data_IF_067998334589
#
_entry.id   IF_067998334589
#
_cell.length_a   1.000
_cell.length_b   1.000
_cell.length_c   1.000
_cell.angle_alpha   90.00
_cell.angle_beta   90.00
_cell.angle_gamma   90.00
#
_symmetry.space_group_name_H-M   'P 1'
#
loop_
_entity.id
_entity.type
_entity.pdbx_description
1 polymer ?
#
# COMPACT_ATOMS: atom_id res chain seq x y z
N UNK A 1 30.52 -20.95 -36.45
CA UNK A 1 31.18 -22.42 -35.70
C UNK A 1 31.25 -22.14 -34.31
N UNK A 2 30.94 -22.57 -33.33
CA UNK A 2 30.16 -23.96 -33.03
C UNK A 2 28.53 -23.95 -32.04
N UNK A 3 27.73 -24.10 -32.35
CA UNK A 3 26.31 -24.81 -31.82
C UNK A 3 27.05 -25.40 -30.47
N UNK A 4 26.35 -25.37 -29.56
CA UNK A 4 26.01 -27.07 -28.78
C UNK A 4 25.11 -27.00 -27.38
N UNK A 5 23.64 -27.86 -27.65
CA UNK A 5 22.75 -27.43 -27.06
C UNK A 5 22.71 -28.72 -25.72
N UNK A 6 21.58 -28.74 -24.82
CA UNK A 6 20.87 -29.92 -24.17
C UNK A 6 21.21 -30.02 -22.53
N UNK A 7 20.33 -30.05 -21.72
CA UNK A 7 18.92 -30.23 -21.74
C UNK A 7 18.34 -30.19 -20.66
N UNK A 8 17.24 -29.83 -20.20
CA UNK A 8 16.10 -30.47 -19.51
C UNK A 8 16.05 -31.01 -17.75
N UNK A 9 15.11 -30.61 -17.28
CA UNK A 9 14.44 -31.26 -15.90
C UNK A 9 13.04 -30.80 -15.30
N UNK A 10 11.86 -31.36 -15.81
CA UNK A 10 10.91 -30.60 -14.83
C UNK A 10 10.61 -31.76 -13.78
N UNK A 11 9.94 -31.06 -13.00
CA UNK A 11 8.81 -31.74 -11.95
C UNK A 11 7.57 -30.86 -11.46
N UNK A 12 6.36 -31.53 -11.54
CA UNK A 12 5.31 -30.36 -11.27
C UNK A 12 4.67 -31.79 -10.18
N UNK A 13 3.97 -30.88 -8.92
CA UNK A 13 2.74 -31.99 -8.35
C UNK A 13 2.17 -31.01 -7.41
N UNK A 14 1.21 -30.51 -7.34
CA UNK A 14 0.31 -30.29 -6.79
C UNK A 14 -0.94 -31.43 -6.33
N UNK A 15 -2.03 -31.65 -5.93
CA UNK A 15 -2.67 -30.91 -4.72
C UNK A 15 -3.07 -31.67 -3.28
N UNK A 16 -4.10 -30.99 -2.69
CA UNK A 16 -5.62 -31.19 -2.03
C UNK A 16 -5.80 -29.93 -0.48
N UNK A 17 -6.79 -29.85 -1.23
CA UNK A 17 -8.29 -29.17 -0.11
C UNK A 17 -8.40 -29.22 1.32
N UNK A 18 -8.88 -28.60 2.02
CA UNK A 18 -9.55 -28.75 3.22
C UNK A 18 -10.13 -27.58 3.90
N UNK A 19 -11.74 -27.73 3.57
CA UNK A 19 -13.04 -27.07 4.20
C UNK A 19 -13.07 -26.85 5.36
N UNK A 20 -13.68 -25.68 6.17
CA UNK A 20 -14.56 -25.27 7.09
C UNK A 20 -14.44 -24.34 7.76
N UNK A 21 -15.75 -23.46 8.65
CA UNK A 21 -16.57 -23.23 8.61
C UNK A 21 -17.17 -22.20 9.02
N UNK A 22 -17.90 -21.11 8.62
CA UNK A 22 -18.54 -20.10 9.51
C UNK A 22 -19.64 -20.84 10.09
N UNK A 23 -20.15 -20.61 11.37
CA UNK A 23 -21.52 -20.37 11.68
C UNK A 23 -21.69 -19.90 13.36
N UNK A 24 -22.54 -18.67 13.75
CA UNK A 24 -23.26 -17.86 14.44
C UNK A 24 -23.15 -18.75 16.26
N UNK A 25 -23.21 -17.88 17.13
CA UNK A 25 -23.81 -17.72 17.74
C UNK A 25 -24.79 -16.61 18.38
N UNK A 26 -26.25 -16.62 18.03
CA UNK A 26 -27.27 -15.69 18.33
C UNK A 26 -26.91 -16.08 20.41
N UNK A 27 -27.57 -15.21 20.74
CA UNK A 27 -28.38 -14.95 22.02
C UNK A 27 -29.01 -13.90 22.54
N UNK A 28 -30.62 -14.03 22.43
CA UNK A 28 -31.56 -13.12 22.72
C UNK A 28 -31.21 -12.05 24.17
N UNK A 29 -32.13 -11.29 24.38
CA UNK A 29 -32.85 -11.04 25.11
C UNK A 29 -33.89 -9.55 25.09
N UNK A 30 -35.08 -9.60 24.41
CA UNK A 30 -36.20 -9.27 24.97
C UNK A 30 -36.27 -7.80 25.78
N UNK A 31 -36.67 -6.92 25.73
CA UNK A 31 -37.56 -5.65 26.35
C UNK A 31 -38.22 -4.55 25.16
N UNK A 32 -39.68 -4.37 24.87
CA UNK A 32 -40.50 -4.05 24.31
C UNK A 32 -40.34 -2.73 25.74
N UNK A 33 -40.88 -1.61 25.41
CA UNK A 33 -41.31 -0.58 25.74
C UNK A 33 -41.68 0.83 24.99
N UNK A 34 -43.33 1.25 24.71
CA UNK A 34 -43.15 2.20 24.08
C UNK A 34 -43.56 3.14 25.01
N UNK A 35 -43.14 5.08 24.49
CA UNK A 35 -44.75 5.53 24.55
C UNK A 35 -43.73 7.22 24.10
N UNK A 36 -44.93 7.96 23.80
CA UNK A 36 -44.95 8.81 22.79
C UNK A 36 -43.89 10.41 23.74
N UNK A 37 -43.76 10.97 22.60
CA UNK A 37 -44.31 13.04 22.44
C UNK A 37 -43.20 13.70 23.46
N UNK A 38 -42.50 14.68 22.97
CA UNK A 38 -42.65 15.97 23.18
C UNK A 38 -41.60 16.44 22.04
N UNK A 39 -41.92 17.59 21.49
CA UNK A 39 -40.98 18.56 20.43
C UNK A 39 -42.00 20.04 21.03
N UNK A 40 -41.26 21.25 21.63
CA UNK A 40 -40.59 22.17 20.89
C UNK A 40 -39.77 23.01 21.05
N UNK A 41 -38.70 23.49 20.53
CA UNK A 41 -37.74 24.56 20.88
C UNK A 41 -36.23 24.96 20.15
N UNK A 42 -36.24 25.57 18.89
CA UNK A 42 -35.81 26.33 17.66
C UNK A 42 -34.28 26.36 18.63
N UNK A 43 -33.51 26.54 17.85
CA UNK A 43 -32.48 26.46 17.83
C UNK A 43 -31.38 25.97 16.53
N UNK A 44 -30.86 26.89 15.23
CA UNK A 44 -29.58 26.72 14.83
C UNK A 44 -29.54 25.72 13.76
N UNK A 45 -30.09 25.15 12.46
CA UNK A 45 -29.14 24.29 11.47
C UNK A 45 -28.15 24.76 11.13
N UNK A 46 -26.65 24.13 10.97
CA UNK A 46 -25.52 24.66 10.23
C UNK A 46 -26.13 24.05 9.16
N UNK A 47 -25.28 24.65 7.98
CA UNK A 47 -25.96 23.96 6.62
C UNK A 47 -24.50 22.82 6.04
N UNK A 48 -24.77 21.82 6.97
CA UNK A 48 -24.61 20.58 6.85
C UNK A 48 -25.27 19.75 6.15
N UNK A 49 -25.35 19.79 5.07
CA UNK A 49 -26.30 19.00 4.19
C UNK A 49 -26.49 19.20 2.32
N UNK A 50 -25.34 19.65 2.08
CA UNK A 50 -25.02 20.11 0.43
C UNK A 50 -24.43 18.88 -0.04
N UNK A 51 -23.69 18.09 0.73
CA UNK A 51 -22.95 16.97 0.14
C UNK A 51 -23.27 15.78 -0.58
N UNK A 52 -25.01 16.24 -0.02
CA UNK A 52 -25.90 14.65 -0.89
C UNK A 52 -26.41 15.40 -2.11
N UNK A 53 -26.16 16.95 -2.62
CA UNK A 53 -26.88 17.48 -4.01
C UNK A 53 -25.62 17.42 -5.17
N UNK A 54 -26.31 16.20 -5.65
CA UNK A 54 -26.18 15.15 -6.97
C UNK A 54 -24.82 14.65 -7.28
N UNK A 55 -25.06 13.63 -7.08
CA UNK A 55 -24.16 12.09 -7.53
C UNK A 55 -23.50 12.49 -8.69
N UNK A 56 -22.26 12.79 -9.30
CA UNK A 56 -21.77 13.44 -10.76
C UNK A 56 -22.49 12.88 -11.56
N UNK A 57 -22.98 11.14 -11.80
CA UNK A 57 -23.34 10.60 -13.03
C UNK A 57 -25.18 11.58 -13.11
N UNK A 58 -25.37 11.90 -11.69
CA UNK A 58 -27.21 12.50 -12.07
C UNK A 58 -26.68 13.81 -13.08
N UNK A 59 -25.68 14.80 -12.40
CA UNK A 59 -25.53 16.20 -13.08
C UNK A 59 -25.35 15.49 -15.06
N UNK A 60 -24.57 14.99 -15.34
CA UNK A 60 -23.61 14.22 -16.34
C UNK A 60 -25.31 13.77 -17.38
N UNK A 61 -25.84 12.90 -16.75
CA UNK A 61 -27.28 12.60 -17.53
C UNK A 61 -28.11 13.84 -17.58
N UNK A 62 -28.58 14.54 -16.48
CA UNK A 62 -29.09 16.05 -16.76
C UNK A 62 -29.02 16.61 -17.60
N UNK A 63 -27.58 17.10 -17.92
CA UNK A 63 -26.87 17.91 -19.00
C UNK A 63 -26.33 17.48 -20.34
N UNK A 64 -26.44 16.25 -20.02
CA UNK A 64 -26.87 15.40 -21.82
C UNK A 64 -28.06 15.69 -21.94
N UNK A 65 -29.12 15.40 -21.19
CA UNK A 65 -30.82 15.17 -21.97
C UNK A 65 -30.93 17.23 -22.14
N UNK A 66 -30.46 17.82 -21.29
CA UNK A 66 -30.52 19.11 -21.94
C UNK A 66 -29.65 19.87 -22.89
N UNK A 67 -28.69 19.35 -23.34
CA UNK A 67 -28.00 19.55 -24.33
C UNK A 67 -28.58 19.01 -25.93
N UNK A 68 -29.12 17.74 -25.46
CA UNK A 68 -30.27 16.83 -26.68
C UNK A 68 -31.47 17.41 -27.17
N UNK A 69 -32.33 17.78 -25.92
CA UNK A 69 -33.53 18.94 -25.86
C UNK A 69 -33.01 20.33 -26.76
N UNK A 70 -32.02 20.91 -26.14
CA UNK A 70 -31.84 22.08 -27.10
C UNK A 70 -31.50 21.58 -28.62
N UNK A 71 -30.55 20.68 -29.01
CA UNK A 71 -30.17 20.74 -30.24
C UNK A 71 -31.47 19.97 -31.38
N UNK A 72 -32.47 19.11 -30.17
CA UNK A 72 -33.65 18.88 -31.09
C UNK A 72 -34.33 20.00 -31.50
N UNK A 73 -34.44 21.33 -30.67
CA UNK A 73 -35.01 22.54 -31.13
C UNK A 73 -34.72 23.69 -31.81
N UNK A 74 -33.19 23.24 -32.70
CA UNK A 74 -32.71 23.70 -33.63
C UNK A 74 -33.14 23.24 -34.43
N UNK A 75 -33.26 22.24 -34.72
CA UNK A 75 -33.78 21.41 -35.82
C UNK A 75 -35.78 20.83 -35.96
N UNK A 76 -35.95 22.21 -35.14
CA UNK A 76 -37.31 22.49 -35.58
C UNK A 76 -38.01 22.19 -36.95
N UNK A 77 -39.42 21.95 -37.07
CA UNK A 77 -40.11 21.27 -38.24
C UNK A 77 -40.29 22.71 -38.82
N UNK A 78 -40.54 24.21 -38.57
CA UNK A 78 -40.61 25.57 -38.84
C UNK A 78 -39.16 25.44 -39.59
N UNK A 79 -38.01 25.95 -39.36
CA UNK A 79 -37.23 25.66 -39.88
C UNK A 79 -36.97 24.29 -41.13
N UNK A 80 -37.02 23.23 -41.14
CA UNK A 80 -37.19 22.46 -42.21
C UNK A 80 -37.95 22.95 -43.20
N UNK A 81 -39.57 23.06 -42.95
CA UNK A 81 -40.35 23.81 -43.92
C UNK A 81 -39.77 24.41 -44.71
N UNK A 82 -39.29 25.58 -44.03
CA UNK A 82 -38.83 26.97 -44.44
C UNK A 82 -37.31 26.24 -45.46
N UNK A 83 -36.65 25.60 -45.02
CA UNK A 83 -35.72 24.85 -46.11
C UNK A 83 -36.01 23.88 -47.53
N UNK A 84 -37.37 23.72 -47.02
CA UNK A 84 -37.86 22.30 -48.31
C UNK A 84 -39.07 23.04 -48.55
N UNK A 85 -39.30 24.42 -49.24
CA UNK A 85 -40.53 25.05 -49.43
C UNK A 85 -41.39 24.50 -50.17
N UNK A 86 -40.92 24.14 -51.23
CA UNK A 86 -41.25 23.76 -52.68
C UNK A 86 -42.05 22.22 -52.24
N UNK A 87 -41.21 21.46 -51.96
CA UNK A 87 -42.01 19.96 -51.43
C UNK A 87 -43.07 20.53 -50.01
N UNK A 88 -42.81 20.89 -49.34
CA UNK A 88 -44.19 21.01 -48.76
C UNK A 88 -45.41 21.93 -48.51
N UNK A 89 -45.27 22.42 -49.97
CA UNK A 89 -46.08 23.22 -50.45
C UNK A 89 -47.38 21.72 -50.95
N UNK A 90 -46.30 20.99 -51.94
CA UNK A 90 -47.04 19.89 -52.57
C UNK A 90 -48.00 18.93 -51.67
N UNK A 91 -47.42 18.26 -50.23
CA UNK A 91 -47.86 17.70 -49.34
C UNK A 91 -47.25 18.04 -48.03
N UNK A 92 -47.82 18.45 -46.99
CA UNK A 92 -47.44 19.37 -45.96
C UNK A 92 -47.36 18.47 -44.80
N UNK A 93 -48.65 17.28 -45.04
CA UNK A 93 -49.08 16.00 -44.00
C UNK A 93 -47.24 15.21 -44.45
N UNK A 94 -46.97 14.65 -45.45
CA UNK A 94 -45.94 13.84 -45.86
C UNK A 94 -44.63 14.31 -45.25
N UNK A 95 -44.77 15.66 -45.39
CA UNK A 95 -42.99 16.39 -44.73
C UNK A 95 -43.56 16.24 -43.50
N UNK A 96 -44.36 16.87 -42.45
CA UNK A 96 -44.92 16.97 -41.53
C UNK A 96 -44.31 15.38 -40.92
N UNK A 97 -44.44 14.32 -41.50
CA UNK A 97 -44.45 12.96 -40.81
C UNK A 97 -43.30 12.36 -41.21
N UNK A 98 -42.45 13.18 -42.27
CA UNK A 98 -40.98 12.64 -42.59
C UNK A 98 -40.12 13.03 -41.18
N UNK A 99 -40.72 14.61 -41.27
CA UNK A 99 -39.83 15.42 -40.38
C UNK A 99 -39.73 15.01 -38.60
N UNK A 100 -41.00 14.29 -38.19
CA UNK A 100 -41.35 13.41 -37.18
C UNK A 100 -40.79 12.24 -36.86
N UNK A 101 -40.42 11.43 -38.15
CA UNK A 101 -39.95 10.37 -38.34
C UNK A 101 -37.87 10.42 -37.78
N UNK A 102 -37.81 11.56 -38.85
CA UNK A 102 -36.31 11.86 -38.81
C UNK A 102 -36.00 12.68 -37.54
N UNK A 103 -36.74 12.89 -36.84
CA UNK A 103 -36.28 13.39 -35.26
C UNK A 103 -36.22 12.64 -34.33
N UNK A 104 -37.05 11.95 -34.36
CA UNK A 104 -37.47 10.44 -33.60
C UNK A 104 -36.14 9.46 -33.76
N UNK A 105 -35.89 9.14 -34.89
CA UNK A 105 -34.96 8.59 -35.27
C UNK A 105 -33.33 9.05 -34.35
N UNK A 106 -33.23 10.34 -35.09
CA UNK A 106 -32.00 11.00 -34.40
C UNK A 106 -31.74 11.04 -32.90
N UNK A 107 -32.97 11.42 -32.23
CA UNK A 107 -33.08 11.28 -30.73
C UNK A 107 -32.49 9.97 -30.92
N UNK A 108 -33.22 9.00 -30.50
CA UNK A 108 -33.40 7.59 -30.62
C UNK A 108 -31.36 7.66 -30.62
N UNK A 109 -30.66 7.83 -31.72
CA UNK A 109 -29.54 7.08 -31.85
C UNK A 109 -28.44 7.85 -31.16
N UNK A 110 -28.96 8.90 -30.96
CA UNK A 110 -27.72 9.73 -29.54
C UNK A 110 -27.97 9.41 -28.76
N UNK A 111 -29.18 8.90 -28.36
CA UNK A 111 -29.41 8.59 -26.93
C UNK A 111 -28.59 7.04 -26.80
N UNK A 112 -28.90 6.11 -27.46
CA UNK A 112 -28.24 5.02 -27.73
C UNK A 112 -26.82 4.84 -27.88
N UNK A 113 -25.93 5.67 -28.51
CA UNK A 113 -25.15 6.16 -28.78
C UNK A 113 -24.40 6.70 -27.36
N UNK A 114 -24.53 7.73 -26.82
CA UNK A 114 -24.41 7.85 -25.49
C UNK A 114 -24.06 7.09 -24.28
N UNK A 115 -25.57 6.07 -24.70
CA UNK A 115 -26.11 4.86 -23.59
C UNK A 115 -24.60 4.40 -23.43
N UNK A 116 -24.20 3.75 -24.69
CA UNK A 116 -23.31 2.75 -24.84
C UNK A 116 -21.51 3.42 -24.86
N UNK A 117 -21.49 4.76 -25.05
CA UNK A 117 -20.46 5.44 -24.62
C UNK A 117 -20.16 5.54 -23.09
N UNK A 118 -21.18 5.64 -22.67
CA UNK A 118 -21.54 5.55 -20.88
C UNK A 118 -21.20 4.08 -20.53
N UNK A 119 -21.44 3.17 -20.95
CA UNK A 119 -20.87 1.60 -20.61
C UNK A 119 -19.64 1.53 -21.24
N UNK A 120 -19.24 1.46 -22.54
CA UNK A 120 -17.78 1.46 -22.79
C UNK A 120 -16.85 1.88 -22.07
N UNK A 121 -16.86 2.89 -21.64
CA UNK A 121 -16.18 3.96 -20.68
C UNK A 121 -16.25 3.60 -19.08
N UNK A 122 -17.28 2.72 -19.13
CA UNK A 122 -17.51 2.49 -17.47
C UNK A 122 -17.68 3.68 -16.50
N UNK A 123 -18.84 4.48 -17.02
CA UNK A 123 -18.29 6.13 -16.63
C UNK A 123 -19.38 6.22 -15.22
N UNK A 124 -20.22 5.37 -15.02
CA UNK A 124 -20.89 5.09 -13.52
C UNK A 124 -19.81 5.12 -12.23
N UNK A 125 -18.87 3.76 -12.82
CA UNK A 125 -17.95 3.29 -12.07
C UNK A 125 -16.84 4.47 -11.83
N UNK A 126 -15.97 4.99 -12.24
CA UNK A 126 -15.40 5.92 -12.79
C UNK A 126 -15.90 7.26 -12.18
N UNK A 127 -16.97 7.92 -11.88
CA UNK A 127 -17.51 8.74 -11.49
C UNK A 127 -18.13 9.23 -10.18
N UNK A 128 -18.32 8.01 -9.81
CA UNK A 128 -18.69 7.42 -8.57
C UNK A 128 -17.12 6.93 -7.62
N UNK A 129 -16.25 6.43 -8.02
CA UNK A 129 -14.94 6.43 -7.49
C UNK A 129 -13.90 8.03 -7.48
N UNK A 130 -14.71 8.65 -8.22
CA UNK A 130 -14.08 10.07 -8.26
C UNK A 130 -15.22 10.77 -6.79
N UNK A 131 -16.32 10.52 -6.91
CA UNK A 131 -17.03 11.12 -5.38
C UNK A 131 -17.03 10.84 -4.08
N UNK A 132 -16.60 9.14 -4.24
CA UNK A 132 -15.94 8.74 -2.81
C UNK A 132 -14.55 9.87 -2.65
N UNK A 133 -13.17 9.81 -3.72
CA UNK A 133 -12.34 9.88 -3.30
C UNK A 133 -11.94 11.48 -2.99
N UNK A 134 -13.05 12.50 -3.86
CA UNK A 134 -13.10 13.79 -3.17
C UNK A 134 -13.87 13.62 -1.53
N UNK A 135 -14.87 12.98 -1.52
CA UNK A 135 -15.05 12.44 0.02
C UNK A 135 -14.03 12.72 1.07
N UNK A 136 -13.11 11.46 0.78
CA UNK A 136 -12.19 11.00 1.45
C UNK A 136 -11.23 12.26 1.56
N UNK A 137 -10.94 12.86 0.64
CA UNK A 137 -10.10 14.05 0.32
C UNK A 137 -10.56 15.41 1.13
N UNK A 138 -12.08 15.73 1.45
CA UNK A 138 -12.31 17.26 2.22
C UNK A 138 -11.71 17.29 3.19
N UNK A 139 -11.35 16.37 3.88
CA UNK A 139 -10.57 16.69 5.57
C UNK A 139 -9.04 17.13 5.23
N UNK A 140 -8.18 17.15 4.27
CA UNK A 140 -7.07 17.29 3.96
C UNK A 140 -6.72 18.84 3.34
N UNK A 141 -6.30 19.91 4.24
CA UNK A 141 -6.05 20.61 4.47
C UNK A 141 -4.45 21.21 2.90
N UNK A 142 -4.12 20.07 2.97
CA UNK A 142 -2.98 20.60 2.30
C UNK A 142 -3.24 19.85 0.77
N UNK A 143 -2.31 21.28 -0.41
CA UNK A 143 -2.75 21.18 -1.58
C UNK A 143 -2.37 19.04 -2.24
N UNK A 144 -3.04 18.76 -3.00
CA UNK A 144 -2.95 17.72 -3.53
C UNK A 144 -1.76 17.55 -4.25
N UNK A 145 -0.65 16.53 -4.15
CA UNK A 145 0.32 16.32 -5.14
C UNK A 145 -0.12 16.14 -6.59
N UNK A 146 0.92 16.70 -7.16
CA UNK A 146 0.63 17.22 -8.96
C UNK A 146 1.86 16.72 -9.02
N UNK A 147 2.01 15.73 -10.66
CA UNK A 147 3.21 15.68 -11.40
C UNK A 147 3.90 16.70 -11.51
N UNK A 148 5.31 16.98 -11.31
CA UNK A 148 6.03 17.64 -11.56
C UNK A 148 6.52 18.34 -12.82
N UNK A 149 6.19 17.12 -13.86
CA UNK A 149 6.99 16.79 -15.06
C UNK A 149 7.91 16.35 -15.37
N UNK A 150 9.10 16.47 -14.15
CA UNK A 150 10.04 15.70 -13.70
C UNK A 150 9.83 14.33 -13.59
N UNK A 151 10.15 13.60 -14.70
CA UNK A 151 10.24 11.47 -14.07
C UNK A 151 10.59 11.00 -12.83
N UNK A 152 12.25 11.72 -12.32
CA UNK A 152 12.93 11.54 -11.65
C UNK A 152 12.50 12.03 -10.56
N UNK A 153 12.23 13.18 -10.37
CA UNK A 153 11.45 13.70 -9.13
C UNK A 153 10.29 12.92 -8.73
N UNK A 154 9.22 12.89 -9.64
CA UNK A 154 8.01 12.29 -8.94
C UNK A 154 8.64 10.81 -8.63
N UNK A 155 9.16 9.71 -9.71
CA UNK A 155 9.36 8.84 -9.14
C UNK A 155 10.04 8.42 -7.64
N UNK A 156 10.90 9.73 -7.51
CA UNK A 156 11.42 9.46 -6.49
C UNK A 156 10.70 9.73 -5.06
N UNK A 157 9.24 10.19 -5.35
CA UNK A 157 8.83 11.50 -4.52
C UNK A 157 7.96 9.89 -3.99
N UNK A 158 7.24 9.31 -4.85
CA UNK A 158 6.85 8.04 -4.89
C UNK A 158 7.52 6.29 -3.98
N UNK A 159 8.61 6.80 -4.07
CA UNK A 159 9.46 5.79 -3.21
C UNK A 159 10.15 6.15 -2.28
N UNK A 160 10.26 7.23 -1.82
CA UNK A 160 10.68 7.78 -0.72
C UNK A 160 10.27 7.04 0.54
N UNK A 161 9.06 7.23 0.91
CA UNK A 161 8.24 5.81 1.99
C UNK A 161 8.84 5.20 1.96
N UNK A 162 9.31 4.01 1.34
CA UNK A 162 9.70 2.58 1.00
C UNK A 162 11.13 2.63 1.58
N UNK A 163 12.17 3.79 0.69
CA UNK A 163 13.34 3.72 1.73
C UNK A 163 13.63 3.68 2.99
N UNK A 164 13.07 5.18 3.52
CA UNK A 164 12.46 5.47 4.38
C UNK A 164 12.76 4.38 5.99
N UNK A 165 11.43 3.37 5.40
CA UNK A 165 10.86 2.33 6.63
C UNK A 165 12.23 1.36 6.10
N UNK A 166 12.92 1.13 5.20
CA UNK A 166 13.77 0.29 5.17
C UNK A 166 15.17 0.64 5.86
N UNK A 167 15.53 1.84 5.99
CA UNK A 167 16.13 2.73 6.36
C UNK A 167 16.47 2.60 7.97
N UNK A 168 15.01 2.87 8.25
CA UNK A 168 14.93 2.60 9.73
C UNK A 168 14.74 1.24 9.80
N UNK A 169 14.48 0.37 9.65
CA UNK A 169 14.68 -1.00 9.96
C UNK A 169 16.11 -1.77 10.17
N UNK A 170 17.30 -1.14 9.03
CA UNK A 170 18.34 -1.39 9.04
C UNK A 170 19.06 -1.13 10.11
N UNK A 171 18.88 0.62 10.62
CA UNK A 171 19.25 1.14 11.50
C UNK A 171 18.98 0.19 12.94
N UNK A 172 17.93 -0.24 12.86
CA UNK A 172 16.78 -0.97 14.20
C UNK A 172 18.19 -1.90 14.51
N UNK A 173 18.48 -2.58 13.06
CA UNK A 173 19.62 -4.07 13.25
C UNK A 173 21.04 -3.81 13.58
N UNK A 174 21.29 -2.99 12.85
CA UNK A 174 22.48 -2.28 13.39
C UNK A 174 23.08 -2.24 14.64
N UNK A 175 21.88 -1.48 15.54
CA UNK A 175 22.04 -1.06 16.74
C UNK A 175 21.99 -2.49 17.44
N UNK A 176 21.12 -3.21 16.91
CA UNK A 176 21.00 -4.60 17.69
C UNK A 176 22.60 -5.33 17.75
N UNK A 177 23.16 -5.40 16.64
CA UNK A 177 24.28 -6.38 16.12
C UNK A 177 25.78 -5.47 16.88
N UNK A 178 25.51 -4.19 17.03
CA UNK A 178 26.53 -3.29 17.52
C UNK A 178 26.09 -3.54 19.30
N UNK A 179 25.24 -3.51 19.83
CA UNK A 179 25.53 -4.33 21.27
C UNK A 179 25.76 -5.31 21.83
N UNK A 180 25.28 -6.17 20.96
CA UNK A 180 26.09 -7.68 21.52
C UNK A 180 27.31 -8.10 20.62
N UNK A 181 27.88 -7.24 19.67
CA UNK A 181 29.41 -7.26 19.48
C UNK A 181 30.17 -6.65 21.03
N UNK A 182 29.92 -5.62 21.23
CA UNK A 182 29.94 -4.71 22.42
C UNK A 182 30.28 -5.97 23.56
N UNK A 183 29.33 -6.18 23.91
CA UNK A 183 29.25 -7.24 24.57
C UNK A 183 29.67 -8.34 24.79
N UNK A 184 29.96 -9.10 23.52
CA UNK A 184 30.83 -10.14 23.41
C UNK A 184 32.21 -9.76 23.50
N UNK A 185 32.93 -8.35 22.74
CA UNK A 185 34.00 -8.01 23.22
C UNK A 185 34.15 -7.94 24.37
N UNK A 186 34.01 -7.39 25.26
CA UNK A 186 33.90 -7.20 26.83
C UNK A 186 34.08 -8.20 27.12
N UNK A 187 33.03 -9.14 27.03
CA UNK A 187 33.59 -10.96 27.89
C UNK A 187 34.63 -11.46 27.39
N UNK A 188 34.93 -11.26 26.07
CA UNK A 188 36.27 -11.83 25.45
C UNK A 188 37.44 -10.78 25.82
N UNK A 189 37.23 -9.67 26.49
CA UNK A 189 38.54 -9.01 27.07
C UNK A 189 38.39 -9.63 28.54
N UNK A 190 37.57 -9.73 29.40
CA UNK A 190 37.20 -10.15 30.82
C UNK A 190 37.88 -11.42 30.52
N UNK A 191 37.97 -12.57 29.81
CA UNK A 191 38.77 -13.57 29.68
C UNK A 191 39.95 -13.79 29.19
N UNK A 192 40.45 -12.76 28.58
CA UNK A 192 42.08 -12.42 28.48
C UNK A 192 42.92 -12.24 30.01
N UNK A 193 42.01 -11.20 30.35
CA UNK A 193 42.32 -11.05 31.65
C UNK A 193 43.02 -11.50 32.85
N UNK A 194 41.89 -12.43 32.83
CA UNK A 194 41.83 -13.63 33.68
C UNK A 194 43.03 -14.88 32.90
N UNK A 195 43.31 -15.12 31.93
CA UNK A 195 44.01 -16.27 31.55
C UNK A 195 45.02 -15.55 31.72
N UNK A 196 45.67 -14.31 31.56
CA UNK A 196 46.86 -13.44 31.86
C UNK A 196 47.15 -13.59 33.32
N UNK A 197 46.06 -13.34 34.21
CA UNK A 197 46.15 -13.38 35.41
C UNK A 197 46.40 -15.21 36.21
N UNK A 198 46.21 -15.66 35.43
CA UNK A 198 46.38 -17.67 35.37
C UNK A 198 47.57 -17.89 34.93
N UNK A 199 48.23 -17.23 33.57
CA UNK A 199 49.45 -17.40 33.43
C UNK A 199 50.55 -17.21 34.37
N UNK A 200 50.35 -15.84 34.74
CA UNK A 200 51.14 -15.10 35.59
C UNK A 200 51.43 -15.92 37.10
N UNK A 201 50.38 -16.41 37.52
CA UNK A 201 50.37 -17.06 38.96
C UNK A 201 50.84 -18.80 38.74
N UNK A 202 51.02 -19.40 37.50
CA UNK A 202 51.59 -20.64 37.28
C UNK A 202 52.67 -20.41 36.86
N UNK A 203 53.47 -18.90 36.29
CA UNK A 203 54.81 -18.94 36.13
C UNK A 203 55.37 -18.22 37.78
N UNK A 204 54.75 -18.16 37.79
CA UNK A 204 55.47 -17.42 39.79
C UNK A 204 55.94 -19.11 40.33
N UNK A 205 54.52 -19.98 40.66
CA UNK A 205 54.76 -20.99 41.25
C UNK A 205 55.82 -22.12 40.90
N UNK A 206 55.78 -22.43 39.61
CA UNK A 206 56.68 -23.00 38.83
C UNK A 206 58.26 -22.41 39.22
N UNK A 207 58.64 -20.83 38.93
CA UNK A 207 59.53 -20.50 39.41
C UNK A 207 60.01 -20.35 40.73
N UNK A 208 59.23 -20.29 41.80
CA UNK A 208 59.04 -20.77 43.36
C UNK A 208 59.50 -22.36 43.60
N UNK A 209 59.00 -22.96 42.83
CA UNK A 209 59.51 -24.42 42.55
C UNK A 209 60.97 -24.89 42.35
N UNK A 210 61.49 -24.36 41.18
CA UNK A 210 62.65 -24.13 40.79
C UNK A 210 63.66 -24.06 41.75
N UNK A 211 63.15 -22.70 42.35
CA UNK A 211 64.30 -22.14 43.52
C UNK A 211 64.48 -23.16 44.50
N UNK A 212 63.07 -23.89 44.66
CA UNK A 212 63.23 -24.91 46.28
C UNK A 212 63.98 -26.23 45.85
N UNK A 213 63.83 -26.69 44.46
CA UNK A 213 64.43 -27.86 44.25
C UNK A 213 66.06 -27.22 43.76
N UNK A 214 66.59 -25.93 43.63
CA UNK A 214 67.45 -26.08 43.48
C UNK A 214 68.50 -25.48 44.67
N UNK A 215 67.63 -24.86 46.03
CA UNK A 215 68.00 -25.06 46.95
C UNK A 215 68.30 -26.84 47.86
N UNK A 216 67.34 -27.48 47.27
CA UNK A 216 67.39 -28.91 47.92
C UNK A 216 68.94 -29.37 47.34
N UNK A 217 68.91 -29.56 46.13
CA UNK A 217 70.41 -29.74 45.21
C UNK A 217 71.60 -29.19 46.39
N UNK A 218 71.30 -28.10 46.40
CA UNK A 218 72.47 -26.85 47.41
C UNK A 218 73.04 -27.77 48.38
N UNK A 219 72.08 -28.17 49.19
CA UNK A 219 72.14 -28.84 50.63
C UNK A 219 72.22 -30.25 50.32
N UNK A 220 71.71 -31.25 49.47
CA UNK A 220 72.29 -32.63 49.17
C UNK A 220 73.62 -32.11 48.81
N UNK A 221 73.80 -31.87 47.93
CA UNK A 221 75.52 -31.63 47.71
C UNK A 221 76.41 -31.31 48.75
N UNK A 222 75.82 -30.52 49.73
CA UNK A 222 76.89 -29.91 51.50
C UNK A 222 76.96 -31.16 51.97
N UNK A 223 76.07 -31.72 52.13
CA UNK A 223 76.11 -33.66 52.48
C UNK A 223 76.36 -34.22 52.39
N UNK A 224 76.79 -34.63 51.28
CA UNK A 224 78.23 -35.52 50.34
C UNK A 224 79.04 -35.17 51.02
N UNK A 225 80.28 -34.94 51.30
CA UNK A 225 81.76 -34.68 51.23
C UNK A 225 82.22 -35.33 49.90
N UNK A 226 82.50 -33.75 49.12
CA UNK A 226 83.73 -34.36 47.85
C UNK A 226 85.16 -34.57 48.82
N UNK A 227 85.66 -35.66 49.42
CA UNK A 227 86.41 -36.60 50.04
C UNK A 227 87.16 -37.39 49.25
N UNK A 228 87.94 -37.54 48.67
CA UNK A 228 88.98 -38.22 48.04
C UNK A 228 89.00 -39.85 48.59
N UNK A 229 88.62 -40.64 47.06
CA UNK A 229 89.55 -42.00 47.44
C UNK A 229 90.27 -41.62 46.51
N UNK A 230 92.09 -41.53 46.41
CA UNK A 230 92.72 -41.43 45.67
C UNK A 230 93.74 -42.86 46.35
N UNK A 231 93.50 -43.71 45.55
CA UNK A 231 94.68 -44.86 45.50
C UNK A 231 94.10 -45.99 44.49
#
# INVERSE_FOLDING_TARGET
>A
MEESEAATQKETVDPVCGTNSVVNRSNEATGEVSSQVSIPGSVGKPPEETAARYKRLKLFDKVMQKSLEKFIDLASFNRFASTFRPLYKKNPQRMESIHKQFIEELQRIIQEDISRLIEEGQLEIKLNELDQLESAAKKKADPAWRPSGVPEQDFCSFLMPYYQKQEKYMRQELKRIQAENAALSQKAQAGRESLAQTEFCISTTVDEWKASVTEFERLASSLYPTDVFDV
#
